data_IF_685040171120
#
_entry.id   IF_685040171120
#
_cell.length_a   1.000
_cell.length_b   1.000
_cell.length_c   1.000
_cell.angle_alpha   90.00
_cell.angle_beta   90.00
_cell.angle_gamma   90.00
#
_symmetry.space_group_name_H-M   'P 1'
#
loop_
_entity.id
_entity.type
_entity.pdbx_description
1 polymer ?
#
# COMPACT_ATOMS: atom_id res chain seq x y z
N UNK A 1 26.65 -41.10 12.82
CA UNK A 1 25.51 -40.69 13.49
C UNK A 1 25.12 -39.65 12.10
N UNK A 2 25.37 -39.42 11.29
CA UNK A 2 25.05 -38.11 10.01
C UNK A 2 23.79 -38.11 9.40
N UNK A 3 23.11 -39.53 9.11
CA UNK A 3 22.76 -39.71 7.52
C UNK A 3 20.99 -39.44 7.97
N UNK A 4 20.71 -38.99 9.12
CA UNK A 4 19.58 -38.05 9.27
C UNK A 4 19.18 -36.53 9.20
N UNK A 5 19.81 -35.98 8.35
CA UNK A 5 19.62 -34.44 7.64
C UNK A 5 18.88 -34.74 6.47
N UNK A 6 17.96 -35.58 6.07
CA UNK A 6 17.53 -35.18 4.87
C UNK A 6 16.78 -34.04 4.88
N UNK A 7 17.55 -33.55 3.59
CA UNK A 7 17.21 -31.98 3.08
C UNK A 7 15.24 -32.04 2.82
N UNK A 8 14.43 -31.44 3.94
CA UNK A 8 13.67 -30.24 4.22
C UNK A 8 13.87 -29.84 2.73
N UNK A 9 13.95 -30.12 1.96
CA UNK A 9 13.45 -29.38 0.23
C UNK A 9 12.24 -28.03 0.63
N UNK A 10 12.48 -27.03 0.97
CA UNK A 10 11.35 -26.08 1.24
C UNK A 10 10.43 -26.52 -0.18
N UNK A 11 9.43 -26.73 0.11
CA UNK A 11 8.19 -26.86 -1.27
C UNK A 11 8.16 -25.78 -1.77
N UNK A 12 8.49 -25.61 -3.18
CA UNK A 12 8.49 -24.38 -3.67
C UNK A 12 7.89 -23.73 -4.09
N UNK A 13 7.67 -22.27 -3.34
CA UNK A 13 6.72 -21.63 -3.05
C UNK A 13 5.88 -21.49 -4.40
N UNK A 14 4.65 -22.10 -4.32
CA UNK A 14 3.12 -21.67 -5.47
C UNK A 14 3.72 -20.09 -6.03
N UNK A 15 3.93 -19.81 -6.93
CA UNK A 15 4.13 -18.12 -7.25
C UNK A 15 2.73 -18.14 -7.92
N UNK A 16 2.22 -16.78 -7.90
CA UNK A 16 1.02 -16.11 -8.60
C UNK A 16 0.85 -15.81 -10.03
N UNK A 17 -0.02 -16.47 -11.05
CA UNK A 17 -0.09 -16.38 -12.07
C UNK A 17 -0.89 -15.26 -12.54
N UNK A 18 -0.52 -14.55 -13.41
CA UNK A 18 -1.70 -13.37 -13.78
C UNK A 18 -3.04 -14.04 -13.89
N UNK A 19 -3.50 -15.67 -14.58
CA UNK A 19 -4.34 -15.99 -14.72
C UNK A 19 -5.17 -15.90 -13.72
N UNK A 20 -4.47 -16.52 -12.72
CA UNK A 20 -5.32 -16.44 -11.35
C UNK A 20 -5.55 -15.28 -10.50
N UNK A 21 -4.88 -14.33 -10.65
CA UNK A 21 -4.93 -12.86 -10.36
C UNK A 21 -6.05 -12.34 -10.85
N UNK A 22 -6.12 -12.53 -12.94
CA UNK A 22 -7.47 -11.93 -13.36
C UNK A 22 -8.70 -13.08 -12.71
N UNK A 23 -8.36 -13.80 -12.02
CA UNK A 23 -9.83 -15.00 -11.87
C UNK A 23 -10.38 -14.66 -10.42
N UNK A 24 -9.20 -14.35 -9.50
CA UNK A 24 -9.62 -13.47 -8.30
C UNK A 24 -10.11 -12.47 -8.59
N UNK A 25 -9.53 -11.24 -9.42
CA UNK A 25 -10.53 -9.81 -8.90
C UNK A 25 -11.86 -10.13 -10.23
N UNK A 26 -12.07 -10.63 -11.00
CA UNK A 26 -13.20 -10.93 -11.57
C UNK A 26 -14.43 -11.37 -10.45
N UNK A 27 -13.88 -12.69 -10.28
CA UNK A 27 -14.27 -13.33 -9.27
C UNK A 27 -15.19 -12.56 -7.76
N UNK A 28 -14.25 -11.26 -7.34
CA UNK A 28 -14.17 -10.51 -6.08
C UNK A 28 -14.99 -8.83 -6.80
N UNK A 29 -14.74 -8.89 -7.67
CA UNK A 29 -15.36 -7.45 -8.34
C UNK A 29 -15.85 -7.10 -9.89
N UNK A 30 -15.98 -8.48 -10.28
CA UNK A 30 -16.89 -8.49 -11.56
C UNK A 30 -18.56 -8.25 -11.24
N UNK A 31 -19.30 -8.07 -12.33
CA UNK A 31 -20.24 -6.96 -12.05
C UNK A 31 -21.11 -8.06 -11.52
N UNK A 32 -21.35 -9.68 -11.63
CA UNK A 32 -22.18 -10.45 -10.59
C UNK A 32 -21.49 -10.40 -9.19
N UNK A 33 -20.74 -9.68 -8.73
CA UNK A 33 -19.97 -9.68 -7.42
C UNK A 33 -20.43 -9.12 -6.38
N UNK A 34 -21.37 -8.34 -6.83
CA UNK A 34 -21.59 -7.17 -5.62
C UNK A 34 -22.05 -7.60 -3.94
N UNK A 35 -22.80 -8.53 -4.01
CA UNK A 35 -23.39 -9.09 -2.53
C UNK A 35 -21.57 -9.91 -2.05
N UNK A 36 -21.11 -10.34 -2.89
CA UNK A 36 -19.88 -10.77 -2.39
C UNK A 36 -18.88 -9.54 -2.13
N UNK A 37 -18.62 -8.22 -2.44
CA UNK A 37 -18.16 -7.11 -2.20
C UNK A 37 -18.55 -6.75 -0.86
N UNK A 38 -19.98 -6.55 -1.04
CA UNK A 38 -20.52 -5.74 0.80
C UNK A 38 -20.33 -6.90 1.36
N UNK A 39 -20.23 -8.26 1.63
CA UNK A 39 -20.18 -9.05 2.88
C UNK A 39 -18.17 -9.07 2.75
N UNK A 40 -17.32 -8.56 1.86
CA UNK A 40 -16.04 -8.28 2.33
C UNK A 40 -16.13 -7.48 3.08
N UNK A 41 -16.96 -6.01 2.61
CA UNK A 41 -16.52 -5.02 3.95
C UNK A 41 -17.09 -5.44 5.58
N UNK A 42 -18.47 -6.17 5.44
CA UNK A 42 -19.07 -6.57 7.05
C UNK A 42 -18.41 -7.56 7.84
N UNK A 43 -17.87 -8.61 6.99
CA UNK A 43 -17.16 -10.07 7.56
C UNK A 43 -16.10 -10.45 6.51
N UNK A 44 -15.34 -9.99 5.96
CA UNK A 44 -13.91 -10.42 5.05
C UNK A 44 -14.04 -12.02 5.41
N UNK A 45 -13.32 -11.94 6.97
CA UNK A 45 -12.65 -13.60 7.10
C UNK A 45 -14.16 -14.84 6.66
N UNK A 46 -15.14 -14.53 6.60
CA UNK A 46 -16.21 -15.72 6.36
C UNK A 46 -16.19 -15.72 4.18
N UNK A 47 -15.69 -14.57 4.07
CA UNK A 47 -15.67 -14.83 2.66
C UNK A 47 -14.38 -15.36 2.05
N UNK A 48 -13.32 -15.28 2.65
CA UNK A 48 -12.21 -16.26 2.39
C UNK A 48 -11.90 -17.17 2.56
N UNK A 49 -12.82 -18.05 3.00
CA UNK A 49 -13.19 -19.72 3.70
C UNK A 49 -14.36 -19.69 2.58
N UNK A 50 -15.26 -18.91 2.32
CA UNK A 50 -16.29 -19.45 1.38
C UNK A 50 -15.54 -19.83 -0.11
N UNK A 51 -14.65 -18.63 -0.71
CA UNK A 51 -13.76 -18.50 -2.00
C UNK A 51 -12.77 -19.28 -1.49
N UNK A 52 -12.28 -20.06 -1.04
CA UNK A 52 -11.02 -20.90 -0.36
C UNK A 52 -11.86 -22.74 -0.70
N UNK A 53 -13.54 -22.47 -0.07
CA UNK A 53 -14.07 -23.80 -0.76
C UNK A 53 -14.72 -23.67 -1.93
N UNK A 54 -14.80 -22.81 -2.83
CA UNK A 54 -15.47 -22.89 -3.90
C UNK A 54 -14.27 -23.65 -5.07
N UNK A 55 -13.30 -23.93 -4.30
CA UNK A 55 -12.38 -24.83 -5.80
C UNK A 55 -12.20 -23.86 -6.24
N UNK A 56 -11.93 -22.22 -6.58
CA UNK A 56 -11.64 -21.92 -7.88
C UNK A 56 -10.40 -21.36 -7.72
N UNK A 57 -9.82 -21.67 -6.57
CA UNK A 57 -8.31 -21.46 -6.17
C UNK A 57 -7.70 -22.61 -5.89
N UNK A 58 -6.96 -23.24 -6.65
CA UNK A 58 -6.70 -24.89 -6.36
C UNK A 58 -5.22 -24.83 -5.66
N UNK A 59 -5.07 -25.15 -4.38
CA UNK A 59 -4.21 -25.23 -3.54
C UNK A 59 -3.73 -24.04 -2.68
N UNK A 60 -4.70 -23.10 -3.05
CA UNK A 60 -4.72 -21.90 -2.26
C UNK A 60 -5.21 -21.66 -0.93
N UNK A 61 -4.70 -20.85 0.27
CA UNK A 61 -5.70 -21.43 1.64
C UNK A 61 -6.25 -19.58 1.15
N UNK A 62 -7.14 -20.25 2.22
CA UNK A 62 -8.22 -18.50 2.30
C UNK A 62 -7.18 -17.56 3.21
N UNK A 63 -6.45 -17.65 3.92
CA UNK A 63 -5.25 -16.84 4.23
C UNK A 63 -4.35 -16.19 3.43
N UNK A 64 -3.95 -17.32 2.15
CA UNK A 64 -3.20 -16.54 1.20
C UNK A 64 -3.69 -16.23 0.19
N UNK A 65 -5.11 -15.86 0.05
CA UNK A 65 -6.12 -15.44 -0.94
C UNK A 65 -6.44 -13.83 -0.32
N UNK A 66 -6.56 -13.52 1.07
CA UNK A 66 -6.89 -12.85 1.82
C UNK A 66 -5.17 -11.75 1.61
N UNK A 67 -4.17 -12.28 1.72
CA UNK A 67 -2.96 -11.48 1.90
C UNK A 67 -2.34 -11.12 0.64
N UNK A 68 -3.18 -12.13 -0.40
CA UNK A 68 -2.85 -11.51 -2.04
C UNK A 68 -3.39 -10.39 -2.03
N UNK A 69 -4.74 -10.45 -2.07
CA UNK A 69 -5.93 -9.30 -1.80
C UNK A 69 -5.29 -8.03 -1.56
N UNK A 70 -4.84 -7.98 -0.01
CA UNK A 70 -4.89 -6.73 0.60
C UNK A 70 -3.82 -6.16 -0.23
N UNK A 71 -2.41 -7.14 -0.55
CA UNK A 71 -1.56 -6.36 -0.91
C UNK A 71 -1.69 -5.87 -2.50
N UNK A 72 -2.77 -6.46 -2.85
CA UNK A 72 -3.11 -6.01 -4.70
C UNK A 72 -4.00 -4.67 -4.44
N UNK A 73 -4.81 -4.56 -3.22
CA UNK A 73 -5.66 -3.47 -2.71
C UNK A 73 -4.60 -2.26 -2.26
N UNK A 74 -3.50 -1.93 -1.71
CA UNK A 74 -2.16 -1.73 -1.53
C UNK A 74 -1.75 -1.18 -2.51
N UNK A 75 -1.35 -1.82 -3.64
CA UNK A 75 -1.35 -1.45 -5.31
C UNK A 75 -1.35 -0.88 -5.78
N UNK A 76 -3.21 -0.95 -5.74
CA UNK A 76 -4.28 -0.17 -6.13
C UNK A 76 -4.14 1.02 -5.79
N UNK A 77 -4.20 1.43 -4.04
CA UNK A 77 -4.40 2.59 -3.51
C UNK A 77 -3.32 3.82 -3.93
N UNK A 78 -2.08 2.58 -4.28
CA UNK A 78 -1.21 3.94 -4.70
C UNK A 78 -1.30 4.11 -6.19
N UNK A 79 -1.75 3.39 -7.02
CA UNK A 79 -2.12 3.73 -8.12
C UNK A 79 -2.61 4.56 -8.49
N UNK A 80 -3.61 4.52 -7.65
CA UNK A 80 -5.34 5.62 -7.31
C UNK A 80 -4.85 6.91 -7.42
N UNK A 81 -3.91 7.22 -6.12
CA UNK A 81 -3.16 8.46 -5.63
C UNK A 81 -2.09 8.64 -6.74
N UNK A 82 -1.22 7.73 -7.26
CA UNK A 82 -0.56 8.74 -8.57
C UNK A 82 -1.43 9.01 -9.77
N UNK A 83 -2.44 8.40 -10.09
CA UNK A 83 -3.27 9.16 -10.93
C UNK A 83 -3.65 9.90 -10.58
N UNK A 84 -4.33 10.54 -9.70
CA UNK A 84 -5.34 11.87 -8.94
C UNK A 84 -3.99 12.23 -9.39
N UNK A 85 -2.78 12.32 -8.35
CA UNK A 85 -1.31 13.54 -8.82
C UNK A 85 -1.25 13.80 -10.34
N UNK A 86 -0.87 12.90 -11.26
CA UNK A 86 -0.49 13.12 -12.27
C UNK A 86 -1.72 13.47 -13.27
N UNK A 87 -2.61 13.54 -12.75
CA UNK A 87 -3.98 13.48 -14.36
C UNK A 87 -5.63 14.34 -14.13
N UNK A 88 -5.36 14.70 -12.99
CA UNK A 88 -6.73 15.24 -12.98
C UNK A 88 -6.12 17.10 -12.75
N UNK A 89 -5.04 17.40 -13.08
CA UNK A 89 -4.72 19.09 -13.51
C UNK A 89 -5.04 19.50 -12.35
N UNK A 90 -4.29 18.94 -11.00
CA UNK A 90 -3.40 19.49 -9.77
C UNK A 90 -2.61 20.47 -10.07
N UNK A 91 -2.84 21.95 -10.30
CA UNK A 91 -1.55 22.37 -10.70
C UNK A 91 -0.29 21.83 -9.81
N UNK A 92 0.99 22.06 -10.16
CA UNK A 92 1.87 21.21 -8.98
C UNK A 92 2.33 22.56 -8.34
N UNK A 93 2.03 23.47 -7.75
CA UNK A 93 1.97 25.00 -7.00
C UNK A 93 0.97 24.75 -5.99
N UNK A 94 0.29 24.08 -6.42
CA UNK A 94 -0.96 23.88 -4.92
C UNK A 94 -0.53 22.95 -3.90
N UNK A 95 0.37 22.07 -4.26
CA UNK A 95 0.84 21.00 -2.93
C UNK A 95 2.13 21.82 -2.34
N UNK A 96 1.60 22.04 -1.03
CA UNK A 96 2.60 22.37 0.26
C UNK A 96 3.52 21.08 0.92
N UNK A 97 4.83 21.60 0.26
CA UNK A 97 6.12 20.62 0.63
C UNK A 97 6.08 20.26 1.76
N UNK A 98 5.56 21.63 2.62
CA UNK A 98 5.82 21.35 4.01
C UNK A 98 5.23 20.38 4.70
N UNK A 99 3.63 19.80 4.12
CA UNK A 99 3.20 18.96 4.91
C UNK A 99 4.18 17.60 4.69
N UNK A 100 4.35 17.02 5.55
CA UNK A 100 5.01 15.61 5.84
C UNK A 100 3.89 14.55 4.97
N UNK A 101 3.10 14.33 5.60
CA UNK A 101 1.61 13.20 5.37
C UNK A 101 2.15 13.63 3.50
N UNK A 102 1.71 14.73 3.03
CA UNK A 102 1.86 15.21 1.51
C UNK A 102 2.78 14.47 0.54
N UNK A 103 4.09 14.83 1.24
CA UNK A 103 5.41 14.56 0.79
C UNK A 103 5.81 12.82 1.29
N UNK A 104 5.16 12.03 2.09
CA UNK A 104 5.19 10.66 2.17
C UNK A 104 4.45 9.94 1.07
N UNK A 105 3.17 10.45 0.73
CA UNK A 105 2.21 9.83 0.15
C UNK A 105 3.00 10.36 -1.17
N UNK A 106 4.03 10.87 -1.93
CA UNK A 106 4.40 11.04 -2.72
C UNK A 106 5.32 10.19 -2.81
N UNK A 107 6.57 9.89 -1.79
CA UNK A 107 7.70 8.80 -1.72
C UNK A 107 6.80 7.46 -1.72
N UNK A 108 5.33 7.46 -1.42
CA UNK A 108 4.93 6.13 -1.48
C UNK A 108 4.26 5.78 -2.84
N UNK A 109 4.42 7.03 -4.00
CA UNK A 109 3.76 6.62 -5.38
C UNK A 109 4.63 6.21 -6.43
N UNK A 110 5.77 7.06 -6.09
CA UNK A 110 7.13 6.80 -6.80
C UNK A 110 7.86 5.41 -6.49
N UNK A 111 7.34 4.94 -5.08
CA UNK A 111 7.90 3.45 -5.25
C UNK A 111 7.34 2.52 -6.15
N UNK A 112 6.37 2.81 -6.50
CA UNK A 112 5.54 1.03 -7.58
C UNK A 112 6.73 1.39 -8.88
N UNK A 113 6.62 0.11 -8.88
CA UNK A 113 7.95 -0.11 -10.42
C UNK A 113 6.98 -0.29 -11.50
N UNK A 114 7.66 0.28 -12.31
CA UNK A 114 6.47 0.44 -13.61
C UNK A 114 6.10 -0.43 -14.55
N UNK A 115 6.77 -1.82 -14.13
CA UNK A 115 6.47 -2.91 -14.85
C UNK A 115 4.91 -3.33 -13.94
N UNK A 116 4.71 -2.83 -12.95
CA UNK A 116 3.57 -3.36 -11.92
C UNK A 116 2.45 -2.51 -12.70
N UNK A 117 3.18 -1.38 -12.61
CA UNK A 117 1.96 -0.10 -13.12
C UNK A 117 1.45 -0.87 -14.95
N UNK A 118 2.18 -0.85 -15.64
CA UNK A 118 1.76 -1.81 -16.89
C UNK A 118 1.15 -3.07 -16.88
N UNK A 119 1.38 -3.87 -15.89
CA UNK A 119 0.33 -4.82 -15.97
C UNK A 119 -0.26 -4.87 -15.56
N UNK A 120 -0.96 -3.66 -14.42
CA UNK A 120 -2.59 -3.20 -14.19
C UNK A 120 -3.07 -2.90 -14.60
N UNK A 121 -2.53 -1.70 -15.83
CA UNK A 121 -3.43 -1.54 -16.94
C UNK A 121 -3.68 -2.39 -18.21
N UNK A 122 -2.72 -3.53 -18.58
CA UNK A 122 -2.79 -4.39 -19.44
C UNK A 122 -3.85 -5.44 -19.06
N UNK A 123 -3.92 -5.76 -18.02
CA UNK A 123 -4.80 -6.81 -17.19
C UNK A 123 -5.97 -5.98 -17.14
N UNK A 124 -6.54 -4.51 -17.12
CA UNK A 124 -7.76 -3.95 -16.64
C UNK A 124 -7.84 -4.05 -15.42
N UNK A 125 -6.81 -4.63 -14.81
CA UNK A 125 -7.17 -4.35 -12.93
C UNK A 125 -7.24 -2.90 -12.56
N UNK A 126 -6.63 -2.10 -12.94
CA UNK A 126 -6.89 -0.57 -12.31
C UNK A 126 -8.50 -0.07 -12.50
N UNK A 127 -9.15 -0.61 -13.68
CA UNK A 127 -10.67 -0.16 -14.04
C UNK A 127 -11.37 -0.90 -13.52
N UNK A 128 -10.99 -2.07 -13.10
CA UNK A 128 -11.63 -3.06 -12.23
C UNK A 128 -12.13 -2.49 -10.85
N UNK A 129 -11.14 -2.19 -9.91
CA UNK A 129 -10.98 -1.81 -9.14
C UNK A 129 -11.64 -0.26 -9.09
N UNK A 130 -11.31 0.53 -9.92
CA UNK A 130 -11.48 2.20 -10.05
C UNK A 130 -13.20 1.96 -10.10
N UNK A 131 -13.72 1.21 -11.15
CA UNK A 131 -15.09 1.53 -11.21
C UNK A 131 -16.08 0.46 -9.79
N UNK A 132 -15.01 0.11 -9.05
CA UNK A 132 -16.04 -0.66 -7.58
C UNK A 132 -15.55 0.28 -6.60
N UNK A 133 -14.70 1.21 -6.56
CA UNK A 133 -14.62 1.74 -5.05
C UNK A 133 -14.98 2.79 -5.46
N UNK A 134 -15.08 3.47 -6.33
CA UNK A 134 -14.76 4.86 -6.80
C UNK A 134 -16.70 4.97 -7.54
N UNK A 135 -17.43 4.38 -8.29
CA UNK A 135 -18.32 4.51 -9.18
C UNK A 135 -19.63 3.77 -8.17
N UNK A 136 -19.52 3.59 -7.10
CA UNK A 136 -20.47 2.61 -6.34
C UNK A 136 -20.92 4.07 -5.33
N UNK A 137 -21.96 4.37 -5.11
CA UNK A 137 -22.61 5.62 -4.50
C UNK A 137 -22.77 5.04 -3.14
N UNK A 138 -22.90 4.08 -2.76
CA UNK A 138 -23.34 3.14 -1.51
C UNK A 138 -21.70 3.64 -0.36
N UNK A 139 -20.60 3.72 -1.05
CA UNK A 139 -19.49 4.14 -0.55
C UNK A 139 -18.79 5.86 -0.76
N UNK A 140 -19.30 6.04 -1.50
CA UNK A 140 -18.85 7.41 -1.80
C UNK A 140 -20.32 8.12 -0.64
N UNK A 141 -20.78 7.45 -0.19
CA UNK A 141 -22.34 7.82 1.11
C UNK A 141 -21.30 8.99 1.89
N UNK A 142 -21.07 10.52 1.23
CA UNK A 142 -20.42 11.08 1.72
C UNK A 142 -21.15 11.06 3.32
N UNK A 143 -20.66 11.03 4.38
CA UNK A 143 -20.51 10.68 5.84
C UNK A 143 -20.42 12.23 6.40
N UNK A 144 -21.81 12.92 6.65
CA UNK A 144 -21.51 14.20 7.00
C UNK A 144 -20.83 14.19 7.90
N UNK A 145 -19.90 14.86 7.61
CA UNK A 145 -18.76 15.30 8.69
C UNK A 145 -19.21 16.19 9.51
N UNK A 146 -20.19 15.51 10.85
CA UNK A 146 -20.72 16.31 11.99
C UNK A 146 -19.77 17.09 12.67
N UNK A 147 -18.82 17.96 11.83
CA UNK A 147 -17.54 19.06 12.43
C UNK A 147 -18.28 19.88 12.35
N UNK A 148 -19.16 20.52 13.37
CA UNK A 148 -19.97 21.46 14.15
C UNK A 148 -21.06 21.56 14.62
N UNK A 149 -21.59 20.45 15.50
CA UNK A 149 -22.00 20.50 16.46
C UNK A 149 -21.16 21.78 17.70
N UNK A 150 -21.93 23.00 17.77
CA UNK A 150 -21.65 24.32 18.11
C UNK A 150 -21.14 24.02 19.70
N UNK A 151 -19.62 24.00 19.92
CA UNK A 151 -19.70 24.05 21.46
C UNK A 151 -20.41 24.94 22.04
N UNK A 152 -21.29 24.27 22.93
CA UNK A 152 -22.25 25.44 24.23
C UNK A 152 -21.91 26.31 24.25
N UNK A 153 -22.11 27.95 23.72
CA UNK A 153 -21.84 28.85 24.72
C UNK A 153 -22.06 28.51 26.22
N UNK A 154 -20.35 29.12 27.11
CA UNK A 154 -20.25 29.13 27.91
C UNK A 154 -21.16 29.99 28.81
N UNK A 155 -22.38 30.21 28.62
CA UNK A 155 -22.99 31.12 29.71
C UNK A 155 -22.36 31.75 30.73
N UNK A 156 -21.52 33.20 31.15
CA UNK A 156 -20.89 33.37 32.25
C UNK A 156 -22.19 33.75 33.38
N UNK A 157 -22.25 32.54 34.28
CA UNK A 157 -22.77 32.89 35.72
C UNK A 157 -22.25 34.72 36.49
N UNK A 158 -23.12 35.60 36.28
CA UNK A 158 -23.62 36.83 37.39
C UNK A 158 -23.71 36.37 38.25
N UNK A 159 -23.26 36.62 39.18
CA UNK A 159 -23.63 36.40 41.09
C UNK A 159 -24.63 38.21 41.13
N UNK A 160 -25.69 38.42 41.62
CA UNK A 160 -26.21 39.09 42.68
C UNK A 160 -27.53 39.47 42.01
N UNK A 161 -28.66 39.62 42.52
CA UNK A 161 -29.55 40.50 43.36
C UNK A 161 -30.44 39.71 43.31
N UNK A 162 -31.16 39.44 44.90
CA UNK A 162 -32.25 39.53 45.54
C UNK A 162 -33.63 40.03 45.18
N UNK A 163 -34.91 39.46 44.37
CA UNK A 163 -35.74 40.12 44.66
C UNK A 163 -37.02 39.07 44.74
N UNK A 164 -38.01 38.99 45.61
CA UNK A 164 -39.11 38.15 45.49
C UNK A 164 -40.01 37.48 44.95
N UNK A 165 -40.63 36.01 45.20
CA UNK A 165 -42.10 36.23 45.32
C UNK A 165 -43.09 36.21 44.20
N UNK A 166 -43.14 35.62 43.08
CA UNK A 166 -44.55 35.61 42.28
C UNK A 166 -44.80 34.37 41.58
N UNK A 167 -46.39 33.87 42.04
CA UNK A 167 -46.80 32.23 41.83
C UNK A 167 -47.33 32.67 40.66
N UNK A 168 -47.42 30.90 39.79
CA UNK A 168 -48.54 30.46 38.82
C UNK A 168 -49.08 31.26 37.92
N UNK A 169 -49.36 30.54 36.76
CA UNK A 169 -50.36 30.81 35.81
C UNK A 169 -50.17 29.29 35.25
N UNK A 170 -51.30 28.38 34.40
CA UNK A 170 -51.56 27.24 34.31
C UNK A 170 -51.80 27.21 32.72
N UNK A 171 -51.32 25.98 31.94
CA UNK A 171 -51.97 25.35 30.97
C UNK A 171 -52.00 25.67 29.51
N UNK A 172 -51.87 25.10 28.76
CA UNK A 172 -52.14 23.63 28.56
C UNK A 172 -51.75 22.60 27.15
N UNK A 173 -51.18 21.41 27.21
CA UNK A 173 -51.64 20.08 26.41
C UNK A 173 -51.71 20.45 24.50
N UNK A 174 -50.73 19.92 24.30
CA UNK A 174 -51.23 19.02 23.23
C UNK A 174 -50.75 17.65 23.26
N UNK A 175 -51.36 16.45 23.53
CA UNK A 175 -51.23 15.12 23.29
C UNK A 175 -50.98 14.38 22.21
N UNK A 176 -49.83 13.19 22.00
CA UNK A 176 -50.37 11.92 21.39
C UNK A 176 -48.80 11.30 21.56
N UNK A 177 -48.15 10.30 22.42
CA UNK A 177 -48.84 8.75 22.76
C UNK A 177 -47.94 8.57 21.38
N UNK A 178 -47.37 7.14 21.91
CA UNK A 178 -47.22 6.41 22.19
C UNK A 178 -45.65 5.52 22.60
N UNK A 179 -45.66 4.82 23.54
CA UNK A 179 -45.24 3.63 23.95
C UNK A 179 -43.57 3.46 23.32
N UNK A 180 -42.57 2.87 24.68
CA UNK A 180 -41.94 1.80 25.12
C UNK A 180 -41.65 0.99 23.87
N UNK A 181 -40.24 0.66 24.39
CA UNK A 181 -39.89 -0.47 25.20
C UNK A 181 -38.39 -0.26 25.52
N UNK A 182 -37.78 0.01 27.25
CA UNK A 182 -37.13 -0.15 27.56
C UNK A 182 -36.42 -1.72 26.86
N UNK A 183 -35.33 -2.18 26.53
CA UNK A 183 -34.69 -3.29 27.48
C UNK A 183 -33.04 -3.33 27.24
N UNK A 184 -31.76 -2.99 27.60
CA UNK A 184 -30.73 -3.63 26.98
C UNK A 184 -29.64 -3.10 28.26
N UNK A 185 -30.28 -3.94 29.47
CA UNK A 185 -29.11 -4.78 30.57
C UNK A 185 -27.34 -4.36 30.04
N UNK A 186 -27.28 -3.70 31.26
CA UNK A 186 -25.85 -3.04 31.12
C UNK A 186 -24.97 -4.57 31.60
N UNK A 187 -23.35 -4.82 31.16
CA UNK A 187 -22.65 -5.41 31.64
C UNK A 187 -22.10 -6.79 30.77
N UNK A 188 -20.97 -6.94 30.20
CA UNK A 188 -19.67 -6.35 30.84
C UNK A 188 -18.48 -6.47 29.92
N UNK A 189 -17.41 -5.34 30.39
CA UNK A 189 -15.97 -5.55 29.34
C UNK A 189 -15.15 -7.04 29.87
N UNK A 190 -14.91 -7.12 28.51
CA UNK A 190 -13.63 -8.21 28.97
C UNK A 190 -12.61 -8.18 28.77
N UNK A 191 -11.68 -7.56 30.09
CA UNK A 191 -10.28 -7.32 29.91
C UNK A 191 -9.41 -7.76 28.91
N UNK A 192 -8.44 -7.23 27.64
CA UNK A 192 -7.88 -8.10 27.01
C UNK A 192 -6.37 -7.74 27.55
N UNK A 193 -6.61 -9.12 27.94
CA UNK A 193 -4.44 -9.38 28.47
C UNK A 193 -3.41 -8.98 27.11
N UNK A 194 -2.96 -7.80 27.68
CA UNK A 194 -1.05 -8.04 27.23
C UNK A 194 -0.42 -9.06 27.18
N UNK A 195 -0.73 -9.69 26.13
CA UNK A 195 0.64 -10.62 25.54
C UNK A 195 1.91 -10.03 24.79
N UNK A 196 2.72 -9.39 26.01
CA UNK A 196 4.04 -8.84 25.53
C UNK A 196 5.06 -9.89 25.39
N UNK A 197 5.15 -10.50 23.73
CA UNK A 197 6.02 -11.62 23.23
C UNK A 197 7.50 -10.34 22.80
N UNK A 198 8.69 -10.24 23.45
CA UNK A 198 9.60 -10.38 23.75
C UNK A 198 10.13 -11.82 23.33
N UNK A 199 10.98 -12.09 22.50
CA UNK A 199 11.77 -13.11 22.15
C UNK A 199 12.97 -12.25 21.99
N UNK A 200 13.56 -12.21 23.05
CA UNK A 200 15.09 -12.31 23.20
C UNK A 200 15.61 -13.27 22.63
N UNK A 201 16.55 -12.63 21.31
CA UNK A 201 17.57 -13.62 20.22
C UNK A 201 18.92 -13.84 21.58
N UNK A 202 19.57 -14.67 21.15
CA UNK A 202 20.47 -15.59 21.98
C UNK A 202 21.91 -14.26 21.50
N UNK A 203 22.92 -14.40 22.53
CA UNK A 203 23.95 -13.52 22.80
C UNK A 203 25.15 -15.16 22.46
N UNK A 204 25.55 -14.23 21.36
CA UNK A 204 27.35 -14.77 21.16
C UNK A 204 27.95 -13.99 22.33
N UNK A 205 29.58 -14.78 23.07
CA UNK A 205 30.19 -13.74 23.93
C UNK A 205 30.96 -13.36 23.37
N UNK A 206 31.40 -11.70 23.15
CA UNK A 206 32.87 -11.18 23.32
C UNK A 206 32.83 -9.75 24.27
N UNK A 207 33.97 -10.69 24.79
CA UNK A 207 35.42 -9.40 25.16
C UNK A 207 34.70 -8.13 25.89
N UNK A 208 35.09 -8.77 27.23
CA UNK A 208 36.08 -7.54 28.08
C UNK A 208 36.84 -6.64 27.83
N UNK A 209 36.29 -5.34 27.93
CA UNK A 209 37.49 -4.19 28.37
C UNK A 209 36.46 -3.54 28.66
N UNK A 210 36.93 -3.04 30.31
CA UNK A 210 36.60 -1.72 30.90
C UNK A 210 37.37 -0.73 30.28
N UNK A 211 36.61 0.43 30.58
CA UNK A 211 37.29 1.61 30.65
C UNK A 211 36.13 3.17 30.74
N UNK A 212 36.49 3.45 31.69
CA UNK A 212 35.88 4.72 32.55
C UNK A 212 35.93 5.94 32.44
N UNK A 213 35.17 6.96 32.13
CA UNK A 213 36.01 8.24 31.82
C UNK A 213 34.62 9.31 31.20
N UNK A 214 33.90 9.71 31.89
CA UNK A 214 33.26 10.75 31.90
C UNK A 214 34.05 11.72 31.07
N UNK A 215 33.17 12.11 30.21
CA UNK A 215 32.41 13.11 29.69
C UNK A 215 31.32 13.73 28.79
N UNK A 216 30.70 14.62 29.83
CA UNK A 216 29.43 15.11 29.54
C UNK A 216 29.31 16.54 28.81
N UNK A 217 29.33 16.39 27.29
CA UNK A 217 29.15 17.54 26.55
C UNK A 217 29.19 16.99 25.05
N UNK A 218 28.20 17.32 24.15
CA UNK A 218 27.92 17.10 22.48
C UNK A 218 26.81 15.77 22.22
N UNK A 219 25.78 15.89 22.16
CA UNK A 219 25.07 14.37 21.34
C UNK A 219 24.32 15.88 20.36
N UNK A 220 24.59 16.81 20.01
CA UNK A 220 23.68 17.54 18.63
C UNK A 220 24.12 17.62 17.30
N UNK A 221 25.69 16.85 17.11
CA UNK A 221 26.16 16.90 15.65
C UNK A 221 25.89 15.55 15.13
N UNK A 222 25.47 14.44 16.22
CA UNK A 222 25.22 13.07 15.25
C UNK A 222 24.37 12.93 14.16
N UNK A 223 23.18 13.71 14.05
CA UNK A 223 21.77 13.66 13.25
C UNK A 223 21.79 13.92 11.82
N UNK A 224 23.28 14.69 11.67
CA UNK A 224 23.55 15.17 10.21
C UNK A 224 24.46 14.12 9.66
N UNK A 225 25.24 12.72 10.34
CA UNK A 225 26.33 11.99 10.07
C UNK A 225 25.27 10.83 9.27
N UNK A 226 24.15 10.57 10.16
CA UNK A 226 23.16 9.28 9.01
C UNK A 226 22.79 10.08 7.82
N UNK A 227 22.88 11.28 6.97
CA UNK A 227 21.74 11.78 5.58
C UNK A 227 22.70 11.92 5.31
N UNK A 228 24.10 12.09 5.61
CA UNK A 228 25.39 12.27 4.89
C UNK A 228 25.28 10.83 4.14
N UNK A 229 25.61 9.77 5.11
CA UNK A 229 25.61 8.43 5.05
C UNK A 229 24.87 7.55 4.22
N UNK A 230 23.87 8.36 4.24
CA UNK A 230 22.20 7.53 3.36
C UNK A 230 22.65 8.59 1.70
N UNK A 231 23.30 9.75 1.73
CA UNK A 231 23.58 10.45 0.22
C UNK A 231 24.79 9.60 -0.58
N UNK A 232 25.44 9.28 0.44
CA UNK A 232 26.84 8.33 -0.06
C UNK A 232 26.66 7.13 -0.70
N UNK A 233 25.32 6.45 0.36
CA UNK A 233 25.52 5.10 0.45
C UNK A 233 24.21 5.05 -1.32
N UNK A 234 22.94 6.39 -1.51
CA UNK A 234 22.78 6.32 -2.26
C UNK A 234 23.36 6.16 -3.93
N UNK A 235 24.39 7.31 -3.52
CA UNK A 235 25.31 7.79 -4.90
C UNK A 235 26.33 6.63 -5.46
N UNK A 236 26.63 5.91 -4.43
CA UNK A 236 27.12 4.74 -4.88
C UNK A 236 26.15 2.97 -5.42
N UNK A 237 25.20 3.18 -4.98
CA UNK A 237 24.24 2.40 -5.61
C UNK A 237 24.03 2.78 -7.34
N UNK A 238 23.61 4.18 -7.45
CA UNK A 238 23.58 5.09 -8.94
C UNK A 238 24.96 4.55 -9.00
N UNK A 239 25.65 4.44 -8.94
CA UNK A 239 26.89 4.56 -10.01
C UNK A 239 26.93 2.93 -10.35
N UNK A 240 26.79 1.97 -9.48
CA UNK A 240 26.79 0.58 -9.81
C UNK A 240 25.55 0.72 -11.06
N UNK A 241 24.50 0.91 -10.83
CA UNK A 241 23.21 1.12 -12.10
C UNK A 241 24.22 1.87 -13.22
N UNK A 242 24.90 3.03 -13.51
CA UNK A 242 25.18 3.46 -14.46
C UNK A 242 26.11 2.17 -15.06
N UNK A 243 27.09 1.59 -14.34
CA UNK A 243 28.07 0.85 -14.78
C UNK A 243 27.56 -0.74 -15.38
N UNK A 244 26.37 -1.06 -14.97
CA UNK A 244 25.69 -1.97 -15.67
C UNK A 244 25.07 -1.32 -16.49
N UNK A 245 24.49 -0.24 -16.92
CA UNK A 245 23.91 -0.02 -18.11
C UNK A 245 24.72 0.08 -19.02
N UNK A 246 25.92 0.32 -19.03
CA UNK A 246 27.45 0.57 -19.73
C UNK A 246 27.77 -0.95 -20.17
N UNK A 247 27.84 -1.81 -19.40
CA UNK A 247 27.91 -3.00 -19.60
C UNK A 247 26.91 -3.87 -20.38
N UNK A 248 25.67 -3.66 -20.43
CA UNK A 248 24.78 -3.71 -21.11
C UNK A 248 24.62 -3.27 -22.65
N UNK A 249 25.06 -1.92 -22.89
CA UNK A 249 25.29 -1.37 -24.14
C UNK A 249 26.50 -1.66 -24.69
N UNK A 250 27.90 -1.93 -24.08
CA UNK A 250 29.03 -2.84 -24.60
C UNK A 250 28.43 -4.43 -24.84
N UNK A 251 27.38 -5.01 -24.14
CA UNK A 251 27.09 -6.74 -25.03
C UNK A 251 25.62 -6.27 -26.33
N UNK A 252 25.24 -5.58 -26.12
CA UNK A 252 24.38 -5.51 -27.30
C UNK A 252 25.46 -5.09 -28.34
N UNK A 253 25.94 -4.07 -28.50
CA UNK A 253 27.22 -3.53 -29.83
C UNK A 253 28.21 -4.85 -29.72
N UNK A 254 28.56 -5.35 -29.05
CA UNK A 254 29.28 -7.00 -29.50
C UNK A 254 28.54 -7.97 -30.25
N UNK A 255 27.03 -7.88 -29.63
CA UNK A 255 26.11 -9.24 -30.21
C UNK A 255 25.50 -8.49 -31.70
N UNK A 256 25.40 -7.29 -31.77
CA UNK A 256 25.10 -6.86 -33.04
C UNK A 256 26.20 -6.80 -34.46
N UNK A 257 27.63 -6.93 -33.67
CA UNK A 257 28.81 -6.99 -34.74
C UNK A 257 28.65 -8.52 -35.01
N UNK A 258 28.79 -9.50 -34.00
CA UNK A 258 28.73 -10.86 -34.07
C UNK A 258 27.55 -11.49 -34.76
N UNK A 259 26.14 -10.73 -34.75
CA UNK A 259 25.13 -10.95 -35.72
C UNK A 259 25.63 -10.61 -37.25
N UNK A 260 25.68 -9.63 -37.12
CA UNK A 260 27.14 -8.72 -38.71
C UNK A 260 27.89 -9.54 -39.33
N UNK A 261 28.86 -9.85 -38.38
CA UNK A 261 29.97 -10.72 -39.21
C UNK A 261 29.00 -12.61 -39.34
N UNK A 262 27.92 -12.97 -38.89
CA UNK A 262 27.62 -14.21 -39.13
C UNK A 262 26.44 -14.42 -40.46
N UNK A 263 26.25 -12.99 -41.03
CA UNK A 263 25.61 -13.19 -42.15
C UNK A 263 26.37 -12.28 -43.04
N UNK A 264 27.72 -12.45 -43.05
CA UNK A 264 28.41 -12.18 -43.83
C UNK A 264 29.62 -13.46 -44.16
N UNK A 265 29.10 -14.45 -43.33
CA UNK A 265 29.44 -15.76 -43.81
C UNK A 265 28.35 -16.77 -44.03
N UNK A 266 27.21 -16.44 -44.05
CA UNK A 266 25.94 -16.80 -44.48
C UNK A 266 25.66 -16.75 -45.90
N UNK A 267 25.89 -15.47 -46.33
CA UNK A 267 25.75 -14.80 -48.19
C UNK A 267 26.98 -13.99 -48.32
N UNK A 268 28.11 -14.72 -48.47
CA UNK A 268 29.52 -14.41 -49.19
C UNK A 268 29.10 -13.79 -50.61
N UNK A 269 28.17 -14.02 -51.24
CA UNK A 269 27.82 -13.54 -52.68
C UNK A 269 27.26 -12.21 -52.70
N UNK A 270 26.64 -11.49 -51.89
CA UNK A 270 25.89 -9.75 -51.77
C UNK A 270 27.11 -9.18 -51.30
N UNK A 271 28.07 -9.38 -51.04
CA UNK A 271 29.35 -8.00 -50.89
C UNK A 271 29.77 -7.80 -52.10
N UNK A 272 30.53 -7.76 -53.23
CA UNK A 272 31.23 -7.33 -54.09
C UNK A 272 30.44 -6.81 -55.21
N UNK A 273 29.45 -6.42 -55.68
CA UNK A 273 28.99 -6.00 -56.44
C UNK A 273 28.11 -3.82 -56.29
N UNK A 274 29.78 -3.23 -55.76
CA UNK A 274 29.51 -1.95 -55.83
C UNK A 274 31.01 -1.80 -55.59
N UNK A 275 31.39 -1.34 -56.94
CA UNK A 275 32.47 -0.17 -57.35
C UNK A 275 33.37 -0.80 -58.30
N UNK A 276 32.68 -0.96 -59.55
CA UNK A 276 33.56 0.25 -60.55
C UNK A 276 32.87 0.35 -62.31
N UNK A 277 32.54 1.38 -62.09
CA UNK A 277 31.74 1.51 -63.32
C UNK A 277 31.61 3.07 -63.33
N UNK A 278 32.34 3.74 -64.10
CA UNK A 278 32.82 4.88 -64.38
C UNK A 278 34.29 5.43 -65.03
N UNK A 279 34.67 5.23 -66.10
CA UNK A 279 35.23 5.70 -67.71
C UNK A 279 34.88 6.93 -67.51
N UNK A 280 36.02 7.57 -67.39
CA UNK A 280 37.11 8.42 -68.58
C UNK A 280 37.89 8.00 -69.23
#
# INVERSE_FOLDING_TARGET
NWQRRRLHNPRPRKEWSNEELDKLYDYMLGEAADARFEKLQVASNKIWKEVAAAKIFDGWTATQLQAKWESSLATFKKLYAFRTFTGCGADADDYDWDDEEAVQLTFLILTIKAVISRLWVKHQWYDLFVKRYHDNPRIVQEVPRSSADALSDFDPVTPDAENDDVEIINTPQTSASTQATANSTLLPVPSSSSLSRTSSSELTPQSRTQNKGKGRSRVKDDRLSGLTTYFEAKAEVDKGVLKLREKEANYKKLSEAYEKAANILDNPDKGCKQGHGAVL
#
